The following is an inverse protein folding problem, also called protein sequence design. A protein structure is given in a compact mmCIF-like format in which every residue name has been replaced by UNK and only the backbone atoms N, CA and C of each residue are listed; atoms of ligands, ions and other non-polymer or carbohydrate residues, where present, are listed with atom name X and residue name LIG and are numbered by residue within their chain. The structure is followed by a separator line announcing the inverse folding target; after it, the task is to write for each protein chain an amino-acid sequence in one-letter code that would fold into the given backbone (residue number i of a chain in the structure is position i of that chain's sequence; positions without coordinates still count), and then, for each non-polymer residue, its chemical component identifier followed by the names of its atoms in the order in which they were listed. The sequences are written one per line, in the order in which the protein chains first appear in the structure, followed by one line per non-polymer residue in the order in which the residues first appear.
data_IF_126086990220
#
_entry.id   IF_126086990220
#
_cell.length_a   1.000
_cell.length_b   1.000
_cell.length_c   1.000
_cell.angle_alpha   90.00
_cell.angle_beta   90.00
_cell.angle_gamma   90.00
#
_symmetry.space_group_name_H-M   'P 1'
#
loop_
_entity.id
_entity.type
_entity.pdbx_description
1 polymer ?
#
# COMPACT_ATOMS: atom_id res chain seq x y z
N UNK A 1 7.64 33.69 -19.61
CA UNK A 1 7.72 33.00 -18.97
C UNK A 1 7.64 33.65 -17.21
N UNK A 2 6.63 33.66 -16.75
CA UNK A 2 6.08 34.00 -15.36
C UNK A 2 5.86 33.06 -14.38
N UNK A 3 6.77 33.25 -13.34
CA UNK A 3 6.18 32.28 -12.07
C UNK A 3 4.77 32.78 -11.44
N UNK A 4 3.39 31.93 -11.47
CA UNK A 4 2.29 32.45 -10.68
C UNK A 4 2.35 32.28 -9.43
N UNK A 5 2.73 30.91 -8.96
CA UNK A 5 2.60 30.48 -7.79
C UNK A 5 4.08 29.56 -7.40
N UNK A 6 4.51 29.42 -6.19
CA UNK A 6 5.56 28.86 -5.42
C UNK A 6 5.02 28.42 -4.14
N UNK A 7 5.38 27.05 -3.83
CA UNK A 7 5.48 26.79 -2.88
C UNK A 7 6.48 26.98 -1.68
N UNK A 8 6.82 26.76 -0.72
CA UNK A 8 8.03 27.24 -0.04
C UNK A 8 8.76 26.19 0.49
N UNK A 9 9.86 26.13 0.60
CA UNK A 9 10.96 24.87 0.26
C UNK A 9 10.83 23.95 1.40
N UNK A 10 10.16 22.49 1.15
CA UNK A 10 10.14 21.62 1.87
C UNK A 10 11.19 20.83 1.84
N UNK A 11 11.98 20.37 2.84
CA UNK A 11 12.96 19.92 3.51
C UNK A 11 12.92 18.32 4.20
N UNK A 12 13.57 17.34 3.67
CA UNK A 12 13.90 16.23 4.06
C UNK A 12 15.41 15.44 3.95
N UNK A 13 15.56 15.21 5.34
CA UNK A 13 17.24 13.96 5.25
C UNK A 13 17.45 13.22 4.65
N UNK A 14 18.27 12.83 4.42
CA UNK A 14 19.18 11.96 3.31
C UNK A 14 19.50 11.01 4.66
N UNK A 15 19.43 9.43 4.02
CA UNK A 15 20.35 8.64 4.58
C UNK A 15 21.70 9.09 5.26
N UNK A 16 22.27 9.69 4.65
CA UNK A 16 23.56 10.26 4.66
C UNK A 16 23.92 10.93 5.80
N UNK A 17 22.35 11.78 6.23
CA UNK A 17 23.09 13.12 7.40
C UNK A 17 22.68 14.13 6.89
N UNK A 18 22.19 13.96 4.89
CA UNK A 18 22.40 15.42 4.27
C UNK A 18 20.67 15.86 4.17
N UNK A 19 20.74 17.44 3.95
CA UNK A 19 18.87 17.92 3.42
C UNK A 19 18.88 17.63 2.10
N UNK A 20 17.77 17.34 1.67
CA UNK A 20 17.06 17.67 0.53
C UNK A 20 15.86 18.82 0.34
N UNK A 21 16.34 20.04 -0.43
CA UNK A 21 15.89 20.96 -0.51
C UNK A 21 14.38 20.62 -1.88
N UNK A 22 13.25 20.73 -1.89
CA UNK A 22 12.49 20.64 -3.00
C UNK A 22 10.80 21.61 -2.89
N UNK A 23 10.98 22.68 -3.85
CA UNK A 23 9.92 23.32 -3.92
C UNK A 23 9.21 22.36 -5.75
N UNK A 24 7.54 23.06 -5.39
CA UNK A 24 6.95 23.29 -6.63
C UNK A 24 6.58 24.94 -6.78
N UNK A 25 6.45 24.77 -8.36
CA UNK A 25 5.93 26.03 -9.69
C UNK A 25 5.02 26.09 -10.00
N UNK A 26 3.89 26.68 -10.13
CA UNK A 26 2.91 26.83 -11.73
C UNK A 26 3.41 28.33 -12.32
N UNK A 27 4.04 27.87 -13.21
CA UNK A 27 4.53 28.51 -14.12
C UNK A 27 3.38 29.23 -15.86
N UNK A 28 3.41 30.48 -15.97
CA UNK A 28 2.95 30.62 -17.21
C UNK A 28 3.52 30.97 -18.18
N UNK A 29 3.32 29.91 -19.44
CA UNK A 29 3.66 29.99 -20.60
C UNK A 29 2.96 30.60 -21.99
N UNK A 30 2.27 31.69 -22.24
CA UNK A 30 1.57 32.19 -23.06
C UNK A 30 0.28 31.99 -22.33
N UNK A 31 -0.64 31.61 -23.17
CA UNK A 31 -1.85 30.81 -22.29
C UNK A 31 -2.05 29.70 -21.52
N UNK A 32 -0.58 28.87 -21.78
CA UNK A 32 -0.87 27.86 -20.97
C UNK A 32 -0.21 27.62 -19.63
N UNK A 33 -0.66 26.80 -19.01
CA UNK A 33 0.02 26.82 -17.62
C UNK A 33 0.67 25.25 -17.07
N UNK A 34 2.00 24.93 -16.56
CA UNK A 34 2.51 23.91 -16.00
C UNK A 34 2.90 23.76 -14.64
N UNK A 35 3.57 22.64 -14.11
CA UNK A 35 3.50 22.57 -13.03
C UNK A 35 4.94 22.05 -13.07
N UNK A 36 6.40 22.75 -12.52
CA UNK A 36 7.64 22.38 -12.18
C UNK A 36 8.12 22.43 -10.81
N UNK A 37 9.04 21.44 -10.72
CA UNK A 37 9.81 21.30 -9.62
C UNK A 37 11.08 21.48 -9.50
N UNK A 38 11.43 22.33 -8.76
CA UNK A 38 12.84 22.74 -7.64
C UNK A 38 13.72 22.06 -6.78
N UNK A 39 14.68 21.29 -7.12
CA UNK A 39 15.32 20.62 -5.53
C UNK A 39 16.81 21.27 -6.06
N UNK A 40 17.72 20.90 -4.74
CA UNK A 40 18.87 20.97 -4.22
C UNK A 40 19.20 19.85 -3.28
N UNK A 41 20.41 19.80 -3.14
CA UNK A 41 21.07 18.95 -1.76
C UNK A 41 22.09 19.74 -1.07
N UNK A 42 21.85 19.62 0.40
CA UNK A 42 22.94 20.27 0.96
C UNK A 42 23.89 18.81 1.66
N UNK A 43 24.84 18.50 1.87
CA UNK A 43 25.33 17.50 2.24
C UNK A 43 25.97 17.83 3.44
N UNK A 44 25.55 16.70 4.79
CA UNK A 44 25.91 16.71 6.25
C UNK A 44 27.29 17.65 6.46
N UNK A 45 28.10 17.91 5.45
CA UNK A 45 29.28 18.51 5.68
C UNK A 45 29.26 20.64 4.93
N UNK A 46 27.85 20.31 4.48
CA UNK A 46 27.63 21.55 4.27
C UNK A 46 27.33 21.96 2.47
N UNK A 47 28.33 21.20 1.96
CA UNK A 47 28.46 21.42 0.54
C UNK A 47 27.13 21.58 -0.40
N UNK A 48 26.35 22.14 -1.03
CA UNK A 48 25.20 22.44 -1.52
C UNK A 48 25.72 22.10 -3.33
N UNK A 49 24.31 21.36 -3.71
CA UNK A 49 24.44 21.21 -4.94
C UNK A 49 23.71 21.67 -5.89
N UNK A 50 23.97 22.21 -7.46
CA UNK A 50 23.59 23.16 -8.26
C UNK A 50 21.65 22.66 -8.28
N UNK A 51 21.43 23.89 -8.57
CA UNK A 51 19.69 23.75 -8.00
C UNK A 51 19.36 22.74 -9.54
N UNK A 52 18.48 21.87 -9.40
CA UNK A 52 17.83 21.31 -10.65
C UNK A 52 16.64 21.53 -11.01
N UNK A 53 16.08 21.15 -11.82
CA UNK A 53 14.60 21.37 -12.72
C UNK A 53 14.16 20.34 -12.98
N UNK A 54 12.80 20.01 -13.28
CA UNK A 54 11.95 18.97 -13.73
C UNK A 54 11.91 19.40 -14.95
N UNK A 55 11.54 18.41 -15.87
CA UNK A 55 10.66 18.61 -17.35
C UNK A 55 9.43 19.98 -16.98
N UNK A 56 9.02 20.92 -17.41
CA UNK A 56 7.55 21.57 -17.84
C UNK A 56 6.34 20.27 -17.48
N UNK A 57 5.50 20.19 -16.89
CA UNK A 57 4.25 19.48 -17.07
C UNK A 57 2.90 19.81 -17.09
N UNK A 58 2.78 19.91 -18.81
CA UNK A 58 1.17 21.29 -18.91
C UNK A 58 -0.20 20.73 -18.55
N UNK A 59 -0.42 21.78 -17.66
CA UNK A 59 -1.75 21.46 -17.29
C UNK A 59 -2.74 21.67 -18.25
N UNK A 60 -3.39 20.66 -18.77
CA UNK A 60 -4.57 20.78 -19.91
C UNK A 60 -5.98 20.88 -19.23
N UNK A 61 -6.48 21.35 -19.91
CA UNK A 61 -8.41 21.44 -19.28
C UNK A 61 -8.83 20.12 -18.95
N UNK A 62 -9.71 20.10 -17.92
CA UNK A 62 -10.21 18.47 -17.70
C UNK A 62 -11.93 18.55 -17.64
N UNK A 63 -12.41 17.70 -17.35
CA UNK A 63 -13.80 17.14 -17.15
C UNK A 63 -14.42 18.19 -18.22
N UNK A 64 -14.17 19.18 -19.08
CA UNK A 64 -14.52 19.92 -19.95
C UNK A 64 -16.39 19.17 -20.27
N UNK A 65 -17.03 20.48 -20.06
CA UNK A 65 -18.25 20.49 -20.23
C UNK A 65 -19.20 19.85 -19.02
N UNK A 66 -18.26 19.79 -18.03
CA UNK A 66 -18.92 19.13 -17.12
C UNK A 66 -18.67 19.83 -15.56
N UNK A 67 -19.69 19.90 -14.80
CA UNK A 67 -19.94 20.65 -13.54
C UNK A 67 -18.30 21.17 -12.52
N UNK A 68 -17.96 20.11 -12.84
CA UNK A 68 -16.51 19.97 -12.40
C UNK A 68 -15.48 20.22 -13.33
N UNK A 69 -15.79 20.92 -14.31
CA UNK A 69 -14.62 21.63 -15.22
C UNK A 69 -13.66 22.46 -14.87
N UNK A 70 -12.27 22.08 -15.45
CA UNK A 70 -11.16 22.96 -14.93
C UNK A 70 -10.06 23.67 -16.17
N UNK A 71 -10.28 24.60 -15.90
CA UNK A 71 -9.18 25.15 -17.57
C UNK A 71 -7.71 25.05 -16.97
N UNK A 72 -6.69 25.36 -17.76
CA UNK A 72 -5.14 25.08 -17.68
C UNK A 72 -4.85 25.56 -16.25
N UNK A 73 -5.51 26.52 -16.27
CA UNK A 73 -4.73 27.40 -15.17
C UNK A 73 -5.25 26.66 -13.77
N UNK A 74 -6.66 26.75 -13.56
CA UNK A 74 -7.50 25.96 -12.42
C UNK A 74 -7.00 24.08 -12.44
N UNK A 75 -6.50 23.49 -13.60
CA UNK A 75 -5.69 22.08 -13.10
C UNK A 75 -4.34 22.08 -12.76
N UNK A 76 -3.44 23.18 -13.06
CA UNK A 76 -2.34 23.47 -12.81
C UNK A 76 -2.63 23.52 -11.24
N UNK A 77 -3.64 24.35 -10.24
CA UNK A 77 -3.48 24.89 -9.29
C UNK A 77 -3.90 23.53 -8.37
N UNK A 78 -4.87 22.74 -8.93
CA UNK A 78 -5.14 21.46 -8.50
C UNK A 78 -4.18 20.28 -8.35
N UNK A 79 -3.13 20.60 -9.55
CA UNK A 79 -2.17 19.50 -9.21
C UNK A 79 -0.56 20.05 -8.81
N UNK A 80 -0.85 20.97 -8.52
CA UNK A 80 -0.01 21.73 -7.32
C UNK A 80 -0.11 21.92 -6.13
N UNK A 81 -1.24 21.62 -5.60
CA UNK A 81 -1.93 20.73 -4.36
C UNK A 81 -1.69 19.39 -4.04
N UNK A 82 -1.94 18.42 -5.10
CA UNK A 82 -2.16 16.97 -5.06
C UNK A 82 -0.33 16.71 -5.18
N UNK A 83 0.66 17.53 -5.80
CA UNK A 83 1.64 17.00 -5.57
C UNK A 83 2.60 17.80 -4.76
N UNK A 84 2.05 18.64 -3.82
CA UNK A 84 2.37 19.34 -2.61
C UNK A 84 2.34 18.12 -1.25
N UNK A 85 0.82 17.77 -1.39
CA UNK A 85 0.44 16.71 -1.16
C UNK A 85 0.92 15.30 -0.46
N UNK A 86 1.37 14.67 -1.77
CA UNK A 86 1.99 13.47 -2.20
C UNK A 86 3.36 13.77 -1.66
N UNK A 87 4.52 14.99 -1.66
CA UNK A 87 5.77 15.37 -1.16
C UNK A 87 5.74 15.90 0.21
N UNK A 88 4.64 15.77 1.07
CA UNK A 88 4.76 15.93 2.04
C UNK A 88 4.22 14.16 2.76
N UNK A 89 3.35 13.75 2.35
CA UNK A 89 3.43 11.96 2.32
C UNK A 89 4.80 11.41 2.17
N UNK A 90 5.87 11.86 1.75
CA UNK A 90 7.36 11.35 1.85
C UNK A 90 7.71 11.91 2.67
N UNK A 91 7.60 12.73 3.41
CA UNK A 91 8.08 13.28 4.43
C UNK A 91 8.87 14.38 4.57
N UNK A 92 8.62 15.19 3.45
CA UNK A 92 9.13 16.47 3.60
C UNK A 92 7.96 17.66 4.04
N UNK A 93 8.76 18.70 5.11
CA UNK A 93 8.55 19.46 5.59
C UNK A 93 8.82 21.07 5.60
N UNK A 94 8.06 21.99 5.72
CA UNK A 94 8.36 23.34 5.79
C UNK A 94 9.59 23.41 6.97
N UNK A 95 10.26 24.83 6.62
CA UNK A 95 11.45 24.86 7.85
C UNK A 95 11.03 25.14 8.89
N UNK A 96 11.22 24.62 10.18
CA UNK A 96 10.50 24.66 11.45
C UNK A 96 9.61 24.06 11.86
N UNK A 97 8.59 23.33 10.57
CA UNK A 97 7.83 22.15 11.14
C UNK A 97 7.95 20.90 11.41
N UNK A 98 7.41 21.14 12.97
CA UNK A 98 7.75 19.63 13.64
C UNK A 98 7.80 18.80 12.58
N UNK A 99 8.54 17.76 12.51
CA UNK A 99 8.37 16.00 12.07
C UNK A 99 7.36 15.15 13.40
N UNK A 100 6.19 15.58 12.21
CA UNK A 100 5.76 14.48 13.19
C UNK A 100 6.01 12.92 12.71
N UNK A 101 6.82 12.41 13.47
CA UNK A 101 7.51 11.45 13.25
C UNK A 101 6.30 10.28 13.65
N UNK A 102 4.96 10.08 12.82
CA UNK A 102 4.18 9.18 12.82
C UNK A 102 5.28 7.55 12.77
N UNK A 103 5.38 6.45 13.64
CA UNK A 103 6.19 5.28 13.27
C UNK A 103 5.73 4.76 12.22
N UNK A 104 6.28 3.80 11.14
CA UNK A 104 5.90 3.26 9.94
C UNK A 104 5.95 1.58 10.34
N UNK A 105 4.75 0.76 9.89
CA UNK A 105 4.72 -0.21 10.17
C UNK A 105 6.09 -1.42 10.16
N UNK A 106 5.98 -2.45 10.46
CA UNK A 106 6.92 -3.30 10.22
C UNK A 106 6.43 -4.77 9.14
N UNK A 107 7.25 -4.72 8.54
CA UNK A 107 6.75 -5.41 7.20
C UNK A 107 6.84 -7.01 6.89
N UNK A 108 6.53 -7.89 6.63
CA UNK A 108 6.24 -8.96 6.44
C UNK A 108 7.20 -9.82 5.26
N UNK A 109 8.22 -10.79 5.39
CA UNK A 109 8.79 -11.66 4.55
C UNK A 109 8.15 -13.02 3.99
N UNK A 110 8.03 -13.25 3.20
CA UNK A 110 7.33 -14.60 2.50
C UNK A 110 7.80 -15.97 3.34
N UNK A 111 6.71 -16.62 4.07
CA UNK A 111 7.31 -17.75 5.36
C UNK A 111 8.02 -18.90 4.10
N UNK A 112 7.11 -19.22 2.96
CA UNK A 112 7.91 -19.99 2.23
C UNK A 112 9.48 -19.73 1.66
N UNK A 113 10.00 -18.00 1.85
CA UNK A 113 11.68 -18.27 1.59
C UNK A 113 12.29 -18.25 2.46
N UNK A 114 11.52 -18.11 3.99
CA UNK A 114 12.39 -17.15 4.84
C UNK A 114 11.83 -18.03 6.04
N UNK A 115 11.29 -19.30 5.97
CA UNK A 115 10.55 -20.12 7.63
C UNK A 115 12.16 -20.94 8.47
N UNK A 116 13.07 -20.90 7.27
CA UNK A 116 14.14 -20.98 7.94
C UNK A 116 15.17 -20.48 8.55
N UNK A 117 14.50 -19.13 8.94
CA UNK A 117 15.10 -17.76 9.73
C UNK A 117 14.57 -17.64 11.17
N UNK A 118 13.66 -18.54 11.73
CA UNK A 118 12.32 -17.94 12.74
C UNK A 118 12.75 -19.55 13.38
N UNK A 119 12.68 -19.65 15.05
CA UNK A 119 12.90 -20.68 15.58
C UNK A 119 12.00 -21.08 16.31
N UNK A 120 12.07 -21.85 16.40
CA UNK A 120 10.29 -22.23 17.23
C UNK A 120 10.50 -22.78 19.00
N UNK A 121 9.51 -22.02 19.70
CA UNK A 121 8.26 -21.78 19.06
C UNK A 121 7.60 -20.56 18.78
N UNK A 122 6.87 -20.29 17.69
CA UNK A 122 6.27 -19.31 17.62
C UNK A 122 5.33 -19.13 17.55
N UNK A 123 4.21 -17.27 17.24
CA UNK A 123 2.99 -17.13 17.11
C UNK A 123 2.66 -17.06 15.79
N UNK A 124 1.26 -17.40 16.11
CA UNK A 124 0.52 -17.70 14.67
C UNK A 124 -0.97 -16.61 14.85
N UNK A 125 -0.93 -16.11 13.58
CA UNK A 125 -2.09 -15.25 13.54
C UNK A 125 -2.84 -15.56 11.97
N UNK A 126 -4.48 -15.42 12.46
CA UNK A 126 -4.93 -15.30 10.90
C UNK A 126 -4.38 -13.78 10.30
N UNK A 127 -4.24 -14.14 8.86
CA UNK A 127 -3.92 -12.70 8.00
C UNK A 127 -4.99 -12.21 7.97
N UNK A 128 -5.60 -11.00 7.99
CA UNK A 128 -6.66 -10.31 7.73
C UNK A 128 -6.85 -9.33 6.02
N UNK A 129 -7.62 -9.32 5.88
CA UNK A 129 -8.00 -8.68 4.37
C UNK A 129 -8.45 -7.44 4.63
N UNK A 130 -7.91 -5.76 5.12
CA UNK A 130 -8.27 -4.96 5.23
C UNK A 130 -7.42 -3.86 5.10
N UNK A 131 -7.98 -2.98 6.09
CA UNK A 131 -6.53 -2.00 5.20
C UNK A 131 -5.36 -1.50 6.64
N UNK A 132 -4.59 -1.99 6.39
CA UNK A 132 -3.46 -1.78 7.71
C UNK A 132 -3.40 -0.39 8.38
N UNK A 133 -3.81 0.11 9.30
CA UNK A 133 -3.93 1.13 10.18
C UNK A 133 -3.03 1.21 11.31
N UNK A 134 -2.03 1.99 11.42
CA UNK A 134 -1.55 2.43 13.02
C UNK A 134 -2.49 3.70 13.42
N UNK A 135 -2.41 3.07 15.11
CA UNK A 135 -3.80 4.41 15.58
C UNK A 135 -3.03 4.42 16.92
N UNK A 136 -3.02 5.85 17.15
CA UNK A 136 -2.74 6.28 18.25
C UNK A 136 -3.73 6.62 19.90
N UNK A 137 -4.93 5.68 19.54
CA UNK A 137 -6.20 6.10 20.28
C UNK A 137 -7.06 7.50 19.83
N UNK A 138 -6.42 8.09 19.03
CA UNK A 138 -7.28 9.52 18.42
C UNK A 138 -6.89 9.60 16.83
N UNK A 139 -5.67 9.29 16.53
CA UNK A 139 -5.58 9.75 15.26
C UNK A 139 -5.31 8.23 14.31
N UNK A 140 -5.80 7.72 13.29
CA UNK A 140 -5.72 6.76 12.69
C UNK A 140 -4.35 6.93 11.05
N UNK A 141 -3.35 6.13 11.20
CA UNK A 141 -2.94 6.51 9.27
C UNK A 141 -2.50 5.01 9.03
N UNK A 142 -2.51 4.85 7.57
CA UNK A 142 -2.11 3.82 6.66
C UNK A 142 -0.77 3.24 6.68
N UNK A 143 -0.32 2.09 6.23
CA UNK A 143 0.65 2.30 5.56
C UNK A 143 1.39 2.78 5.30
N UNK A 144 0.79 3.62 4.08
CA UNK A 144 1.26 4.76 3.31
C UNK A 144 1.22 6.24 4.23
N UNK A 145 1.67 5.47 5.26
CA UNK A 145 1.69 7.39 5.88
C UNK A 145 0.40 8.20 5.75
N UNK A 146 -0.46 7.88 5.37
CA UNK A 146 -1.69 8.47 5.05
C UNK A 146 -2.73 8.77 6.23
N UNK A 147 -3.84 9.71 6.78
CA UNK A 147 -4.17 9.48 7.35
C UNK A 147 -5.56 9.32 7.14
N UNK A 148 -6.15 8.52 8.38
CA UNK A 148 -7.54 8.07 7.80
C UNK A 148 -8.46 8.98 8.25
N UNK A 149 -9.41 9.49 7.51
CA UNK A 149 -10.20 10.13 8.00
C UNK A 149 -11.09 10.04 9.16
N UNK A 150 -10.95 11.43 10.25
CA UNK A 150 -11.50 10.87 11.83
C UNK A 150 -12.65 11.29 12.01
N UNK A 151 -13.90 11.37 10.96
CA UNK A 151 -15.26 10.44 11.62
C UNK A 151 -15.59 8.55 10.80
N UNK A 152 -14.33 8.11 10.13
CA UNK A 152 -14.15 6.72 10.06
C UNK A 152 -14.51 5.75 11.06
N UNK A 153 -13.69 6.73 11.96
CA UNK A 153 -12.40 6.00 13.17
C UNK A 153 -12.95 6.36 14.75
N UNK A 154 -13.99 7.70 14.14
CA UNK A 154 -14.77 8.07 15.83
C UNK A 154 -14.82 7.17 16.85
N UNK A 155 -15.40 6.08 16.19
CA UNK A 155 -16.05 4.84 17.35
C UNK A 155 -15.15 3.91 17.74
N UNK A 156 -13.71 4.37 17.06
CA UNK A 156 -12.90 3.34 17.63
C UNK A 156 -11.84 4.29 18.93
N UNK A 157 -12.24 5.69 19.08
CA UNK A 157 -11.04 6.28 20.04
C UNK A 157 -11.36 5.71 21.26
N UNK A 158 -9.99 5.33 22.34
CA UNK A 158 -9.69 5.11 23.53
C UNK A 158 -8.67 5.63 23.92
N UNK A 159 -8.31 5.53 25.17
CA UNK A 159 -7.07 6.10 25.44
C UNK A 159 -5.94 4.60 25.49
N UNK A 160 -4.73 4.71 24.37
CA UNK A 160 -3.89 3.55 24.67
C UNK A 160 -3.32 3.61 25.40
N UNK A 161 -3.25 4.60 26.45
CA UNK A 161 -1.89 4.82 27.44
C UNK A 161 -0.14 5.08 26.34
N UNK A 162 -0.55 5.71 25.57
CA UNK A 162 0.58 6.14 25.22
C UNK A 162 1.00 5.21 23.88
N UNK A 163 0.73 3.89 23.78
CA UNK A 163 1.13 3.42 22.65
C UNK A 163 0.51 3.59 21.09
N UNK A 164 1.26 3.24 20.44
CA UNK A 164 0.67 3.15 19.24
C UNK A 164 0.23 1.62 18.51
N UNK A 165 -0.89 1.53 18.26
CA UNK A 165 -1.45 0.36 18.09
C UNK A 165 -1.04 0.07 16.39
N UNK A 166 -0.83 -1.24 16.54
CA UNK A 166 -0.68 -1.87 14.62
C UNK A 166 -1.81 -2.96 14.70
N UNK A 167 -2.93 -2.19 13.76
CA UNK A 167 -4.32 -3.29 13.58
C UNK A 167 -4.11 -3.34 11.93
N UNK A 168 -5.52 -3.87 12.06
CA UNK A 168 -6.28 -4.42 10.59
C UNK A 168 -7.53 -3.40 10.79
N UNK A 169 -7.90 -2.67 9.71
CA UNK A 169 -9.60 -2.09 9.66
C UNK A 169 -10.47 -2.67 8.52
N UNK A 170 -11.65 -3.49 8.89
CA UNK A 170 -12.18 -4.13 8.19
C UNK A 170 -13.37 -4.11 8.68
N UNK A 171 -14.68 -3.59 7.48
CA UNK A 171 -15.92 -4.97 7.80
C UNK A 171 -15.75 -5.93 8.43
N UNK A 172 -16.95 -6.61 9.36
CA UNK A 172 -17.09 -7.94 9.71
C UNK A 172 -17.44 -9.08 8.86
N UNK A 173 -17.02 -10.23 8.74
CA UNK A 173 -17.59 -10.95 8.58
C UNK A 173 -16.76 -11.78 7.39
N UNK A 174 -15.73 -11.46 6.90
CA UNK A 174 -14.32 -11.43 5.85
C UNK A 174 -14.75 -11.22 4.72
N UNK A 175 -15.93 -9.91 4.96
CA UNK A 175 -16.52 -9.24 3.49
C UNK A 175 -15.41 -8.96 2.40
N UNK A 176 -15.34 -8.80 1.35
CA UNK A 176 -14.31 -8.55 0.06
C UNK A 176 -14.02 -7.26 0.53
N UNK A 177 -12.56 -6.88 0.49
CA UNK A 177 -11.48 -6.18 0.94
C UNK A 177 -12.34 -4.87 -0.01
N UNK A 178 -12.75 -4.81 -1.29
CA UNK A 178 -12.96 -3.67 -1.86
C UNK A 178 -14.06 -3.31 -1.03
N UNK A 179 -15.26 -3.93 -0.35
CA UNK A 179 -16.52 -3.11 0.37
C UNK A 179 -16.18 -2.39 1.53
N UNK A 180 -14.82 -2.95 2.73
CA UNK A 180 -14.42 -2.50 3.61
C UNK A 180 -13.59 -1.04 3.12
N UNK A 181 -12.73 -1.07 2.11
CA UNK A 181 -12.31 0.30 1.52
C UNK A 181 -13.65 1.06 0.53
N UNK A 182 -14.72 1.15 0.75
CA UNK A 182 -15.66 1.43 0.42
C UNK A 182 -16.21 2.22 1.84
N UNK A 183 -16.04 1.50 2.85
CA UNK A 183 -16.77 2.30 4.28
C UNK A 183 -14.99 3.18 4.67
N UNK A 184 -13.94 2.72 4.47
CA UNK A 184 -12.63 3.77 4.60
C UNK A 184 -12.67 4.59 4.24
N UNK A 185 -12.53 4.73 2.72
CA UNK A 185 -11.97 5.72 2.00
C UNK A 185 -13.08 6.98 1.62
N UNK A 186 -14.19 6.73 2.27
CA UNK A 186 -14.99 8.09 2.89
C UNK A 186 -16.59 7.65 4.02
N UNK A 187 -16.58 8.42 4.60
CA UNK A 187 -17.73 8.17 5.66
C UNK A 187 -18.79 7.83 5.24
N UNK A 188 -19.64 6.92 5.90
CA UNK A 188 -20.93 6.34 5.10
C UNK A 188 -21.83 5.99 6.59
N UNK A 189 -22.18 6.95 6.97
CA UNK A 189 -23.47 6.68 8.29
C UNK A 189 -23.99 5.02 8.52
N UNK A 190 -23.94 4.52 7.00
CA UNK A 190 -24.77 3.49 7.46
C UNK A 190 -23.80 1.97 7.38
N UNK A 191 -22.51 2.64 6.85
CA UNK A 191 -21.31 1.23 6.36
C UNK A 191 -19.62 1.58 7.41
N UNK A 192 -19.85 2.77 7.55
CA UNK A 192 -18.20 3.03 8.50
C UNK A 192 -18.43 2.78 9.87
N UNK A 193 -19.63 3.15 10.74
CA UNK A 193 -19.94 2.97 12.60
C UNK A 193 -19.52 1.36 12.43
N UNK A 194 -19.83 0.33 11.33
CA UNK A 194 -19.42 -1.38 11.33
C UNK A 194 -17.99 -1.38 11.21
N UNK A 195 -17.14 -0.71 11.09
CA UNK A 195 -15.47 -0.93 11.04
C UNK A 195 -15.64 -1.97 12.27
N UNK A 196 -14.36 -2.28 12.39
CA UNK A 196 -13.94 -2.99 13.41
C UNK A 196 -12.23 -2.60 12.94
N UNK A 197 -11.40 -2.23 14.18
CA UNK A 197 -9.97 -2.41 14.10
C UNK A 197 -9.70 -3.31 14.79
N UNK A 198 -9.10 -4.80 14.47
CA UNK A 198 -8.53 -5.68 14.66
C UNK A 198 -6.93 -5.15 14.75
N UNK A 199 -6.22 -5.65 16.11
CA UNK A 199 -5.24 -5.37 16.58
C UNK A 199 -4.59 -6.08 17.00
N UNK A 200 -3.50 -6.72 16.51
CA UNK A 200 -2.45 -7.48 16.16
C UNK A 200 -1.43 -7.35 16.88
N UNK A 201 -0.63 -6.07 17.30
CA UNK A 201 0.90 -5.52 17.79
C UNK A 201 0.89 -4.16 18.42
N UNK A 202 1.67 -4.15 19.29
CA UNK A 202 2.07 -2.56 19.43
C UNK A 202 3.41 -2.25 18.62
N UNK A 203 3.34 -1.06 18.52
CA UNK A 203 4.54 -0.32 17.80
C UNK A 203 5.77 0.10 19.42
N UNK A 204 6.41 -1.13 19.82
CA UNK A 204 7.86 -1.10 20.26
C UNK A 204 8.84 -1.44 19.73
N UNK A 205 9.96 -0.37 19.59
CA UNK A 205 11.06 -1.14 19.34
C UNK A 205 12.27 -1.84 19.77
N UNK A 206 11.88 -1.54 21.02
CA UNK A 206 12.67 -2.17 22.56
C UNK A 206 12.51 -3.07 23.10
N UNK A 207 11.44 -3.61 22.63
CA UNK A 207 10.59 -4.75 23.15
C UNK A 207 10.26 -6.06 22.01
N UNK A 208 10.44 -7.20 22.71
CA UNK A 208 10.40 -8.53 21.87
C UNK A 208 9.05 -8.62 21.96
N UNK A 209 8.26 -9.54 21.02
CA UNK A 209 6.94 -9.67 20.47
C UNK A 209 6.35 -10.16 21.74
N UNK A 210 6.59 -10.94 21.86
CA UNK A 210 6.63 -11.61 23.68
C UNK A 210 5.87 -10.40 24.59
N UNK A 211 6.75 -9.77 24.73
CA UNK A 211 6.16 -9.09 26.07
C UNK A 211 5.31 -7.60 25.19
N UNK A 212 5.45 -7.14 23.83
CA UNK A 212 4.65 -6.60 23.36
C UNK A 212 3.25 -6.98 23.40
N UNK A 213 2.70 -8.29 23.32
CA UNK A 213 1.27 -9.09 23.25
C UNK A 213 1.42 -8.89 24.67
N UNK A 214 1.76 -9.24 25.85
CA UNK A 214 1.39 -8.89 27.36
C UNK A 214 1.06 -7.31 27.22
N UNK A 215 1.72 -6.41 27.00
CA UNK A 215 1.04 -5.06 27.03
C UNK A 215 -0.58 -5.09 26.30
N UNK A 216 -0.66 -5.50 25.05
CA UNK A 216 -1.53 -5.30 24.46
C UNK A 216 -2.86 -6.03 24.62
N UNK A 217 -2.54 -7.21 25.36
CA UNK A 217 -3.42 -8.54 26.13
C UNK A 217 -4.02 -7.56 27.19
N UNK A 218 -3.57 -6.44 27.93
CA UNK A 218 -3.47 -5.88 29.29
C UNK A 218 -4.31 -4.60 28.48
N UNK A 219 -3.79 -4.08 27.51
CA UNK A 219 -4.61 -2.96 27.22
C UNK A 219 -5.96 -2.79 26.13
N UNK A 220 -6.24 -3.86 25.85
CA UNK A 220 -7.36 -4.41 25.29
C UNK A 220 -8.45 -5.01 25.61
N UNK A 221 -8.60 -4.93 27.74
CA UNK A 221 -9.41 -5.57 28.06
C UNK A 221 -10.87 -4.70 28.22
N UNK A 222 -10.32 -3.42 28.36
CA UNK A 222 -11.61 -2.28 28.17
C UNK A 222 -11.87 -1.62 27.40
N UNK A 223 -11.75 -1.70 26.09
CA UNK A 223 -12.02 -0.53 24.68
C UNK A 223 -13.60 -1.11 24.13
N UNK A 224 -13.71 0.01 23.22
CA UNK A 224 -14.60 0.24 22.33
C UNK A 224 -14.91 -1.70 21.88
N UNK A 225 -16.24 -1.78 21.64
CA UNK A 225 -16.82 -3.12 20.94
C UNK A 225 -16.42 -3.50 19.62
N UNK A 226 -15.88 -2.62 19.09
CA UNK A 226 -15.51 -2.13 17.69
C UNK A 226 -13.56 -2.62 17.58
N UNK A 227 -13.39 -2.35 18.62
CA UNK A 227 -11.48 -2.79 18.68
C UNK A 227 -11.56 -4.14 19.33
N UNK A 228 -11.06 -5.03 18.39
CA UNK A 228 -11.02 -6.94 18.81
C UNK A 228 -9.25 -7.23 18.58
N UNK A 229 -9.24 -7.83 19.54
CA UNK A 229 -7.76 -8.90 19.70
C UNK A 229 -7.70 -9.72 18.79
N UNK A 230 -6.88 -9.78 18.11
CA UNK A 230 -6.42 -10.72 16.47
C UNK A 230 -6.45 -12.40 17.78
N UNK A 231 -6.54 -13.06 17.80
CA UNK A 231 -6.49 -14.56 18.08
C UNK A 231 -4.52 -14.97 17.80
N UNK A 232 -4.29 -15.21 18.71
CA UNK A 232 -2.80 -15.28 18.60
C UNK A 232 -2.44 -16.90 19.40
N UNK A 233 -2.52 -17.76 18.23
CA UNK A 233 -1.53 -19.14 19.15
C UNK A 233 -0.11 -19.35 18.55
N UNK A 234 0.53 -19.97 20.18
CA UNK A 234 1.75 -20.17 20.03
C UNK A 234 1.78 -21.38 19.79
N UNK A 235 2.86 -21.99 18.76
CA UNK A 235 2.77 -23.75 18.25
C UNK A 235 4.77 -23.62 17.92
N UNK A 236 4.24 -24.67 18.48
CA UNK A 236 6.21 -25.44 18.75
C UNK A 236 6.42 -26.25 17.80
N UNK A 237 6.12 -26.20 16.17
CA UNK A 237 6.54 -26.84 14.92
C UNK A 237 5.61 -26.08 13.52
N UNK A 238 6.39 -26.48 13.03
CA UNK A 238 5.47 -26.16 11.16
C UNK A 238 4.72 -26.73 10.98
N UNK A 239 4.49 -28.04 10.89
CA UNK A 239 3.32 -29.05 11.03
C UNK A 239 1.49 -27.71 11.53
N UNK A 240 2.09 -27.35 13.03
CA UNK A 240 0.83 -26.92 13.70
C UNK A 240 0.81 -25.06 12.77
N UNK A 241 1.91 -24.65 12.47
CA UNK A 241 1.29 -23.45 11.55
C UNK A 241 1.04 -24.01 10.02
N UNK A 242 1.32 -24.70 9.49
CA UNK A 242 0.33 -25.57 7.93
C UNK A 242 -1.16 -25.75 8.66
N UNK A 243 -1.19 -26.54 10.60
CA UNK A 243 -2.58 -26.76 10.15
C UNK A 243 -3.26 -25.61 10.33
N UNK A 244 -2.71 -24.52 11.26
CA UNK A 244 -3.73 -23.40 11.46
C UNK A 244 -4.01 -22.49 10.57
N UNK A 245 -2.72 -22.52 9.37
CA UNK A 245 -2.69 -22.05 8.05
C UNK A 245 -4.19 -22.12 7.33
N UNK A 246 -4.60 -23.92 7.06
CA UNK A 246 -5.48 -24.54 6.81
C UNK A 246 -7.04 -23.75 7.33
N UNK A 247 -6.81 -23.87 8.77
CA UNK A 247 -8.29 -23.56 9.43
C UNK A 247 -8.20 -21.91 8.51
N UNK A 248 -7.30 -20.98 8.93
CA UNK A 248 -7.58 -19.93 9.03
C UNK A 248 -8.45 -19.48 7.30
N UNK A 249 -7.31 -20.22 6.28
CA UNK A 249 -7.92 -20.13 4.73
C UNK A 249 -9.54 -20.98 4.75
N UNK A 250 -9.83 -21.71 5.05
CA UNK A 250 -10.70 -22.73 5.42
C UNK A 250 -12.30 -21.32 6.34
N UNK A 251 -11.47 -20.58 7.08
CA UNK A 251 -12.70 -19.72 7.69
C UNK A 251 -12.62 -18.03 7.26
N UNK A 252 -12.17 -18.15 5.76
CA UNK A 252 -12.40 -17.03 5.09
C UNK A 252 -11.52 -15.97 5.22
N UNK A 253 -9.43 -16.40 6.28
CA UNK A 253 -8.84 -15.15 5.87
C UNK A 253 -7.91 -15.27 5.02
N UNK A 254 -7.54 -14.24 4.51
CA UNK A 254 -6.30 -14.14 3.56
C UNK A 254 -5.40 -15.29 3.48
N UNK A 255 -5.05 -15.80 4.82
CA UNK A 255 -3.81 -16.46 4.91
C UNK A 255 -2.95 -16.56 6.82
N UNK A 256 -2.15 -16.57 6.83
CA UNK A 256 -1.57 -16.70 8.10
C UNK A 256 -0.18 -15.71 8.58
N UNK A 257 -0.04 -15.05 9.29
CA UNK A 257 0.89 -14.50 9.82
C UNK A 257 1.86 -14.86 11.15
N UNK A 258 3.33 -15.21 10.58
CA UNK A 258 4.11 -15.97 11.95
C UNK A 258 4.60 -15.06 12.42
N UNK A 259 4.66 -14.51 14.25
CA UNK A 259 5.79 -13.69 14.75
C UNK A 259 6.73 -14.82 15.31
N UNK A 260 8.19 -14.27 15.11
CA UNK A 260 9.34 -14.49 16.33
C UNK A 260 8.86 -14.33 17.82
N UNK A 261 8.64 -14.78 18.85
CA UNK A 261 8.27 -13.92 19.97
C UNK A 261 9.16 -13.01 20.87
N UNK A 262 10.85 -13.78 20.49
CA UNK A 262 11.90 -13.49 21.02
C UNK A 262 12.66 -12.14 20.60
N UNK A 263 11.58 -11.49 19.06
CA UNK A 263 12.12 -10.44 17.96
C UNK A 263 11.73 -8.77 18.09
N UNK A 264 12.26 -8.06 18.18
CA UNK A 264 11.86 -6.67 18.63
C UNK A 264 11.07 -6.10 17.27
N UNK A 265 10.31 -4.84 17.24
CA UNK A 265 9.29 -4.54 16.08
C UNK A 265 10.36 -3.45 15.48
N UNK A 266 10.61 -4.03 14.33
CA UNK A 266 11.43 -3.26 12.69
C UNK A 266 10.80 -1.81 12.28
N UNK A 267 10.88 -1.09 12.93
CA UNK A 267 10.03 0.26 11.97
C UNK A 267 10.42 0.32 10.80
N UNK A 268 9.41 0.60 10.05
CA UNK A 268 9.74 0.25 7.90
C UNK A 268 10.53 -0.62 7.80
N UNK A 269 10.93 -1.24 8.32
CA UNK A 269 11.71 -2.59 7.52
C UNK A 269 10.71 -4.15 7.47
N UNK A 270 11.20 -4.83 6.09
CA UNK A 270 11.13 -5.70 6.28
C UNK A 270 11.81 -6.91 6.84
N UNK A 271 10.96 -7.66 7.91
CA UNK A 271 11.66 -8.28 9.07
C UNK A 271 11.30 -9.60 8.83
N UNK A 272 12.80 -10.41 9.37
CA UNK A 272 12.43 -12.14 9.02
C UNK A 272 11.42 -12.65 10.15
N UNK A 273 10.98 -11.42 11.40
CA UNK A 273 10.46 -11.81 12.81
C UNK A 273 9.25 -11.79 12.53
N UNK A 274 8.84 -11.54 11.17
CA UNK A 274 7.52 -11.36 11.27
C UNK A 274 7.35 -12.09 9.65
N UNK A 275 6.86 -13.27 9.36
CA UNK A 275 6.70 -13.80 8.31
C UNK A 275 4.83 -13.95 7.77
N UNK A 276 5.11 -14.04 5.95
CA UNK A 276 3.30 -14.07 5.84
C UNK A 276 3.30 -15.71 4.93
N UNK A 277 2.56 -16.16 5.21
CA UNK A 277 1.92 -17.31 5.02
C UNK A 277 0.44 -17.30 3.84
N UNK A 278 0.53 -17.20 2.83
CA UNK A 278 -0.81 -17.13 1.61
C UNK A 278 -1.14 -17.94 0.06
N UNK A 279 -2.46 -18.63 0.38
CA UNK A 279 -2.55 -19.22 -0.98
C UNK A 279 -2.31 -18.29 -1.87
N UNK A 280 -2.58 -19.15 -3.70
CA UNK A 280 -2.58 -18.02 -4.95
C UNK A 280 -2.89 -18.69 -5.49
N UNK A 281 -4.14 -18.25 -6.07
CA UNK A 281 -5.23 -19.02 -7.40
C UNK A 281 -3.98 -18.94 -8.56
N UNK A 282 -3.64 -19.78 -9.21
CA UNK A 282 -3.53 -19.70 -10.55
C UNK A 282 -4.72 -20.60 -11.34
N UNK A 283 -4.95 -19.36 -12.61
CA UNK A 283 -5.91 -19.57 -13.98
C UNK A 283 -5.48 -19.29 -14.75
N UNK A 284 -5.95 -19.90 -16.18
CA UNK A 284 -5.78 -19.63 -17.41
C UNK A 284 -6.90 -18.56 -17.73
N UNK A 285 -6.31 -17.34 -18.63
CA UNK A 285 -7.39 -16.37 -19.13
C UNK A 285 -6.87 -15.86 -20.77
N UNK A 286 -7.33 -15.91 -21.62
CA UNK A 286 -7.47 -15.48 -23.04
C UNK A 286 -6.46 -14.17 -22.93
N UNK A 287 -5.27 -14.51 -24.06
CA UNK A 287 -4.92 -12.81 -23.89
C UNK A 287 -5.85 -12.44 -25.45
N UNK A 288 -6.64 -11.26 -25.14
CA UNK A 288 -7.20 -10.32 -26.02
C UNK A 288 -6.62 -9.49 -26.63
N UNK A 289 -5.85 -8.82 -25.88
CA UNK A 289 -4.96 -7.79 -26.21
C UNK A 289 -3.45 -8.03 -25.47
N UNK A 290 -2.66 -7.19 -25.89
CA UNK A 290 -1.15 -6.75 -25.56
C UNK A 290 -1.44 -5.22 -25.21
N UNK A 291 -1.36 -4.47 -24.40
CA UNK A 291 -0.57 -2.68 -24.82
C UNK A 291 0.12 -2.34 -24.06
N UNK A 292 0.34 -1.45 -24.45
CA UNK A 292 2.10 -0.36 -23.83
C UNK A 292 1.50 -0.40 -22.11
N UNK A 293 2.39 -0.27 -21.77
CA UNK A 293 2.43 0.16 -20.06
C UNK A 293 2.74 1.96 -20.14
N UNK A 294 2.44 2.13 -19.07
CA UNK A 294 2.10 3.69 -18.88
C UNK A 294 3.45 4.37 -18.10
N UNK A 295 3.97 5.58 -17.92
CA UNK A 295 5.02 6.05 -17.05
C UNK A 295 6.41 5.32 -16.74
N UNK A 296 6.58 4.53 -15.78
CA UNK A 296 8.17 3.89 -15.58
C UNK A 296 7.96 2.45 -16.57
N UNK A 297 6.57 2.14 -17.05
CA UNK A 297 6.11 1.06 -17.88
C UNK A 297 6.20 1.00 -19.02
N UNK A 298 6.42 2.26 -19.92
CA UNK A 298 6.38 2.83 -21.12
C UNK A 298 7.08 1.55 -22.40
N UNK A 299 6.89 1.38 -23.01
CA UNK A 299 7.64 -0.03 -24.18
C UNK A 299 7.64 -1.37 -23.16
N UNK A 300 6.83 -1.50 -22.24
CA UNK A 300 6.39 -2.41 -21.81
C UNK A 300 5.06 -3.54 -22.01
N UNK A 301 4.94 -4.82 -21.65
CA UNK A 301 3.68 -5.23 -22.23
C UNK A 301 2.90 -5.54 -20.95
N UNK A 302 1.96 -5.18 -21.09
CA UNK A 302 0.63 -5.17 -20.20
C UNK A 302 -0.32 -6.32 -21.17
N UNK A 303 -1.20 -7.49 -20.81
CA UNK A 303 -1.54 -8.14 -20.90
C UNK A 303 -3.37 -7.86 -20.78
N UNK A 304 -4.15 -7.52 -21.84
CA UNK A 304 -5.57 -7.40 -21.90
C UNK A 304 -6.18 -8.89 -21.67
N UNK A 305 -6.58 -9.43 -20.73
CA UNK A 305 -7.08 -10.30 -20.85
C UNK A 305 -8.47 -10.57 -20.45
N UNK A 306 -9.37 -11.96 -20.48
CA UNK A 306 -11.00 -11.80 -20.87
C UNK A 306 -11.07 -12.85 -19.94
N UNK A 307 -12.44 -12.96 -19.08
CA UNK A 307 -12.75 -14.07 -18.10
C UNK A 307 -13.73 -14.39 -18.89
N UNK A 308 -14.37 -15.77 -18.48
CA UNK A 308 -14.90 -16.68 -19.23
C UNK A 308 -16.76 -15.94 -19.42
N UNK A 309 -16.72 -15.06 -18.16
CA UNK A 309 -18.29 -14.27 -18.08
C UNK A 309 -17.85 -13.11 -19.66
N UNK A 310 -16.61 -12.92 -19.96
CA UNK A 310 -16.53 -11.81 -21.05
C UNK A 310 -16.16 -10.29 -20.56
N UNK A 311 -15.90 -10.51 -19.22
CA UNK A 311 -15.01 -9.28 -18.47
C UNK A 311 -13.62 -9.14 -18.49
N UNK A 312 -13.25 -8.19 -18.98
CA UNK A 312 -11.70 -7.54 -19.73
C UNK A 312 -11.03 -7.17 -18.34
N UNK A 313 -9.71 -7.40 -17.89
CA UNK A 313 -9.40 -6.53 -16.89
C UNK A 313 -7.70 -7.13 -17.69
N UNK A 314 -6.57 -6.07 -17.13
CA UNK A 314 -4.99 -5.48 -17.22
C UNK A 314 -4.00 -6.52 -16.24
N UNK A 315 -3.29 -7.47 -16.74
CA UNK A 315 -2.44 -8.03 -15.80
C UNK A 315 -1.00 -7.71 -16.37
N UNK A 316 0.00 -7.53 -14.98
CA UNK A 316 1.37 -7.58 -15.78
C UNK A 316 1.66 -8.67 -15.39
N UNK A 317 2.89 -8.65 -16.71
CA UNK A 317 3.68 -10.30 -16.45
C UNK A 317 4.60 -10.10 -15.58
N UNK A 318 4.81 -10.78 -14.89
CA UNK A 318 6.09 -11.11 -14.23
C UNK A 318 7.21 -11.20 -14.97
N UNK A 319 9.08 -11.22 -14.57
CA UNK A 319 9.63 -11.17 -15.01
C UNK A 319 10.81 -9.44 -15.34
N UNK A 320 11.89 -9.64 -16.00
CA UNK A 320 12.44 -8.49 -16.42
C UNK A 320 12.36 -7.58 -17.05
N UNK A 321 12.27 -5.76 -16.98
CA UNK A 321 11.88 -5.05 -17.88
C UNK A 321 12.14 -5.73 -19.32
N UNK A 322 13.59 -6.36 -19.16
CA UNK A 322 13.72 -6.72 -21.06
C UNK A 322 12.94 -7.68 -21.69
N UNK A 323 12.42 -8.89 -20.47
CA UNK A 323 11.30 -9.80 -20.60
C UNK A 323 10.28 -9.30 -21.45
N UNK A 324 9.54 -8.19 -20.26
CA UNK A 324 8.39 -7.41 -20.40
C UNK A 324 8.88 -6.76 -21.87
N UNK A 325 9.60 -6.05 -22.11
CA UNK A 325 9.69 -5.41 -23.75
C UNK A 325 9.60 -6.46 -25.06
N UNK A 326 10.45 -7.66 -24.38
CA UNK A 326 10.28 -8.44 -25.86
C UNK A 326 8.69 -9.25 -25.81
N UNK A 327 7.65 -9.35 -24.88
CA UNK A 327 6.79 -9.72 -24.95
C UNK A 327 5.78 -8.69 -25.81
N UNK A 328 6.28 -7.15 -25.60
CA UNK A 328 5.62 -5.86 -26.71
C UNK A 328 5.81 -6.05 -27.38
N UNK A 329 6.82 -6.10 -28.46
CA UNK A 329 7.65 -6.07 -29.25
C UNK A 329 6.73 -7.18 -30.00
N UNK A 330 6.72 -8.63 -29.80
CA UNK A 330 6.11 -9.81 -30.54
C UNK A 330 4.53 -10.20 -30.09
N UNK A 331 3.86 -8.85 -29.42
CA UNK A 331 2.57 -8.84 -29.03
C UNK A 331 1.52 -9.38 -29.98
N UNK A 332 1.70 -9.22 -31.31
CA UNK A 332 0.53 -9.63 -32.20
C UNK A 332 0.33 -11.28 -32.36
N UNK A 333 1.85 -12.12 -32.18
CA UNK A 333 1.60 -13.28 -31.63
C UNK A 333 1.41 -14.27 -30.14
N UNK A 334 1.05 -12.91 -29.43
CA UNK A 334 0.50 -13.69 -28.20
C UNK A 334 -0.87 -13.14 -27.86
N UNK A 335 -1.69 -12.55 -28.64
CA UNK A 335 -3.33 -12.71 -29.08
C UNK A 335 -3.59 -14.03 -29.52
N UNK A 336 -5.12 -14.42 -28.87
CA UNK A 336 -5.51 -15.38 -29.20
C UNK A 336 -4.80 -16.77 -28.46
N UNK A 337 -3.62 -16.66 -27.74
CA UNK A 337 -3.04 -17.52 -26.82
C UNK A 337 -3.42 -17.42 -24.64
N UNK A 338 -3.59 -18.28 -24.28
CA UNK A 338 -3.65 -18.19 -22.73
C UNK A 338 -2.20 -18.09 -22.33
N UNK A 339 -2.85 -17.20 -21.19
CA UNK A 339 -2.04 -16.63 -19.76
C UNK A 339 -1.95 -17.26 -18.66
N UNK A 340 -1.63 -18.25 -17.67
CA UNK A 340 -1.54 -18.24 -16.35
C UNK A 340 -1.34 -17.11 -15.65
N UNK A 341 -2.59 -16.85 -15.12
CA UNK A 341 -2.51 -15.58 -13.86
C UNK A 341 -2.91 -16.04 -12.55
N UNK A 342 -1.47 -15.35 -11.60
CA UNK A 342 -1.54 -16.04 -10.45
C UNK A 342 -2.41 -14.83 -9.90
N UNK A 343 -2.94 -14.94 -9.00
CA UNK A 343 -4.65 -13.75 -8.11
C UNK A 343 -4.46 -14.90 -6.49
N UNK A 344 -5.01 -13.87 -5.63
CA UNK A 344 -5.32 -14.31 -4.77
C UNK A 344 -6.95 -14.49 -4.60
N UNK A 345 -7.63 -13.36 -4.95
CA UNK A 345 -9.42 -13.54 -4.84
C UNK A 345 -9.73 -12.76 -6.08
N UNK A 346 -11.01 -13.10 -6.02
CA UNK A 346 -11.84 -12.73 -7.37
C UNK A 346 -12.59 -11.66 -6.89
N UNK A 347 -12.60 -10.64 -7.67
CA UNK A 347 -13.85 -9.31 -7.24
C UNK A 347 -15.34 -9.78 -7.63
N UNK A 348 -16.45 -9.09 -6.70
CA UNK A 348 -17.60 -9.89 -7.14
C UNK A 348 -18.22 -10.07 -8.66
N UNK A 349 -17.34 -9.33 -9.60
CA UNK A 349 -17.56 -9.19 -11.38
C UNK A 349 -16.64 -10.23 -11.88
N UNK A 350 -16.10 -11.51 -10.50
CA UNK A 350 -15.26 -12.27 -11.51
C UNK A 350 -13.61 -12.14 -11.89
N UNK A 351 -13.14 -11.18 -11.31
CA UNK A 351 -11.86 -10.64 -11.90
C UNK A 351 -11.10 -10.49 -10.60
N UNK A 352 -9.85 -11.41 -11.34
CA UNK A 352 -8.82 -11.61 -10.75
C UNK A 352 -8.38 -10.07 -10.26
N UNK A 353 -8.21 -9.89 -8.65
CA UNK A 353 -7.40 -9.24 -7.66
C UNK A 353 -6.10 -8.91 -7.62
N UNK A 354 -5.20 -7.99 -7.69
CA UNK A 354 -3.93 -8.03 -8.20
C UNK A 354 -3.23 -9.14 -8.94
N UNK A 355 -3.62 -9.07 -10.48
CA UNK A 355 -3.11 -10.60 -10.92
C UNK A 355 -1.50 -10.28 -11.88
N UNK A 356 -0.87 -10.96 -11.77
CA UNK A 356 0.31 -11.66 -12.01
C UNK A 356 0.16 -12.56 -12.80
N UNK A 357 0.66 -12.28 -14.18
CA UNK A 357 1.00 -13.38 -15.08
C UNK A 357 2.03 -14.05 -15.41
N UNK A 358 1.90 -15.08 -15.15
CA UNK A 358 3.41 -16.33 -14.84
C UNK A 358 3.71 -16.90 -16.56
N UNK A 359 2.82 -17.66 -17.20
CA UNK A 359 3.13 -18.17 -18.08
C UNK A 359 2.61 -17.72 -19.26
N UNK A 360 2.73 -17.80 -20.08
CA UNK A 360 2.15 -17.83 -21.90
C UNK A 360 1.75 -19.49 -22.12
N UNK A 361 0.56 -20.00 -22.50
CA UNK A 361 0.38 -21.49 -22.87
C UNK A 361 -0.23 -21.22 -24.40
N UNK A 362 -0.30 -21.87 -24.98
CA UNK A 362 -1.49 -22.40 -26.33
C UNK A 362 -2.28 -23.00 -25.44
N UNK A 363 -3.38 -22.91 -26.75
CA UNK A 363 -4.53 -23.96 -26.31
C UNK A 363 -4.62 -25.07 -25.73
N UNK A 364 -4.97 -25.84 -24.89
CA UNK A 364 -4.75 -27.59 -24.76
C UNK A 364 -4.10 -27.96 -23.91
N UNK A 365 -3.18 -26.95 -23.99
CA UNK A 365 -1.75 -26.86 -22.49
C UNK A 365 -1.92 -26.99 -21.35
N UNK A 366 -3.04 -26.99 -20.68
CA UNK A 366 -3.54 -26.67 -19.53
C UNK A 366 -4.84 -27.52 -19.05
#
# INVERSE_FOLDING_TARGET
MNNVKSSEWLISENKNGGEKFWRLHVVRDGDEYYTQTEWYQISKTGRETKRQFSDPYFAAPTNVGRANERNSREQADFEFDAIIKKQRDKGFRAKGERKNVRPMPMLAHKFADHKGKMDFPVYVQPKLNGMRMLFDGENGWSRGNKEVIPEVIEHLKFDTMGYVLDGELMLPDNVLLQESMKAIKKYRPDLSPKLLYHVYDIVEPDLPYGARKEILDSLLQNVPENVVRVKTVKVDDESQVMHLHNLFVHDGFEGTMVRDPGMNYEINKRSYSLLKLKDFIDAEYRIVGVIDGAGSDTGLAIFELETDSGERFNCRPEGSQENRAHLFENRRELVGKYLTVRYFELSKDGIPIFPVGVSIREWGEF
#
